data_IF_915652601698
#
_entry.id   IF_915652601698
#
_cell.length_a   1.000
_cell.length_b   1.000
_cell.length_c   1.000
_cell.angle_alpha   90.00
_cell.angle_beta   90.00
_cell.angle_gamma   90.00
#
_symmetry.space_group_name_H-M   'P 1'
#
loop_
_entity.id
_entity.type
_entity.pdbx_description
1 polymer ?
#
# COMPACT_ATOMS: atom_id res chain seq x y z
N UNK A 1 13.06 -10.86 34.91
CA UNK A 1 13.35 -10.44 33.17
C UNK A 1 11.93 -10.02 32.82
N UNK A 2 12.05 -9.24 32.36
CA UNK A 2 10.80 -8.42 31.99
C UNK A 2 10.09 -8.90 30.39
N UNK A 3 9.09 -9.10 30.60
CA UNK A 3 8.47 -10.21 29.56
C UNK A 3 7.95 -9.46 29.00
N UNK A 4 8.51 -9.65 27.22
CA UNK A 4 8.81 -9.34 25.99
C UNK A 4 7.16 -9.45 25.52
N UNK A 5 6.93 -8.36 24.38
CA UNK A 5 5.18 -8.86 23.81
C UNK A 5 5.67 -8.06 22.71
N UNK A 6 4.67 -8.32 21.53
CA UNK A 6 4.56 -7.62 19.98
C UNK A 6 3.51 -6.93 19.91
N UNK A 7 3.22 -5.87 19.44
CA UNK A 7 2.27 -5.18 18.47
C UNK A 7 2.31 -6.09 16.89
N UNK A 8 1.55 -6.39 16.46
CA UNK A 8 1.31 -6.92 15.33
C UNK A 8 0.41 -6.52 14.52
N UNK A 9 1.02 -6.44 12.72
CA UNK A 9 -0.36 -6.21 11.75
C UNK A 9 0.22 -7.67 11.53
N UNK A 10 -1.24 -7.95 10.93
CA UNK A 10 -1.86 -8.91 10.25
C UNK A 10 -2.80 -8.62 8.50
N UNK A 11 -2.26 -9.29 7.74
CA UNK A 11 -2.85 -9.30 6.10
C UNK A 11 -3.76 -10.44 5.83
N UNK A 12 -4.74 -10.68 5.25
CA UNK A 12 -5.52 -11.94 4.63
C UNK A 12 -5.68 -11.37 3.41
N UNK A 13 -5.68 -12.74 2.68
CA UNK A 13 -6.13 -12.87 0.88
C UNK A 13 -7.33 -12.71 0.46
N UNK A 14 -8.27 -12.93 1.85
CA UNK A 14 -9.78 -13.29 1.80
C UNK A 14 -10.26 -12.07 2.08
N UNK A 15 -9.45 -11.13 2.51
CA UNK A 15 -10.89 -9.76 2.97
C UNK A 15 -9.93 -8.87 1.83
N UNK A 16 -10.85 -7.57 2.05
CA UNK A 16 -10.82 -6.47 0.92
C UNK A 16 -9.75 -5.88 1.22
N UNK A 17 -8.63 -5.41 0.23
CA UNK A 17 -7.66 -4.50 0.23
C UNK A 17 -7.79 -3.31 1.27
N UNK A 18 -6.40 -3.07 2.35
CA UNK A 18 -6.63 -2.07 3.06
C UNK A 18 -7.26 -2.93 4.17
N UNK A 19 -7.82 -3.91 4.55
CA UNK A 19 -8.80 -4.68 5.64
C UNK A 19 -6.90 -5.30 6.47
N UNK A 20 -6.65 -4.50 7.18
CA UNK A 20 -5.66 -5.66 8.57
C UNK A 20 -6.36 -5.19 9.55
N UNK A 21 -5.25 -6.33 10.37
CA UNK A 21 -5.87 -6.52 11.80
C UNK A 21 -4.44 -6.53 12.65
N UNK A 22 -5.10 -5.76 13.59
CA UNK A 22 -3.58 -5.04 14.54
C UNK A 22 -3.78 -5.78 16.05
N UNK A 23 -3.25 -6.68 16.34
CA UNK A 23 -3.30 -7.37 17.85
C UNK A 23 -1.56 -7.29 18.39
N UNK A 24 -2.17 -7.61 19.59
CA UNK A 24 -0.89 -8.26 20.87
C UNK A 24 -1.11 -9.42 21.09
N UNK A 25 0.39 -10.26 21.23
CA UNK A 25 1.09 -11.83 21.64
C UNK A 25 2.34 -11.27 22.12
N UNK A 26 2.42 -12.67 23.11
CA UNK A 26 3.92 -12.96 23.70
C UNK A 26 4.32 -13.80 22.71
N UNK A 27 3.44 -14.18 21.83
CA UNK A 27 3.92 -15.23 20.74
C UNK A 27 3.45 -15.07 19.56
N UNK A 28 3.40 -14.30 18.48
CA UNK A 28 2.94 -14.45 17.14
C UNK A 28 2.58 -14.83 16.36
N UNK A 29 3.64 -16.26 16.21
CA UNK A 29 3.57 -17.54 14.99
C UNK A 29 2.34 -17.83 15.70
N UNK A 30 2.38 -18.48 17.32
CA UNK A 30 1.27 -19.42 17.65
C UNK A 30 -0.04 -19.04 17.67
N UNK A 31 0.29 -17.43 17.79
CA UNK A 31 -1.12 -16.43 17.60
C UNK A 31 -1.95 -16.74 16.23
N UNK A 32 -0.91 -16.40 14.92
CA UNK A 32 -1.77 -16.85 13.76
C UNK A 32 -2.02 -18.13 13.29
N UNK A 33 -1.35 -18.70 14.00
CA UNK A 33 -1.94 -20.30 13.63
C UNK A 33 -3.15 -20.30 14.39
N UNK A 34 -3.36 -19.69 15.44
CA UNK A 34 -4.45 -19.94 16.08
C UNK A 34 -5.28 -19.43 15.28
N UNK A 35 -5.44 -17.98 14.61
CA UNK A 35 -6.64 -17.47 14.22
C UNK A 35 -6.76 -18.28 12.69
N UNK A 36 -5.76 -18.40 12.21
CA UNK A 36 -5.94 -19.22 10.74
C UNK A 36 -6.73 -20.81 10.99
N UNK A 37 -7.75 -20.93 11.59
CA UNK A 37 -8.46 -21.79 12.33
C UNK A 37 -9.43 -22.15 10.35
N UNK A 38 -10.69 -22.88 10.88
CA UNK A 38 -11.27 -23.49 9.07
C UNK A 38 -12.23 -22.43 8.74
N UNK A 39 -12.42 -21.30 9.54
CA UNK A 39 -13.22 -20.43 8.80
C UNK A 39 -12.58 -19.69 7.89
N UNK A 40 -11.75 -19.39 7.40
CA UNK A 40 -10.87 -18.39 6.36
C UNK A 40 -10.59 -19.59 5.27
N UNK A 41 -10.69 -18.98 4.40
CA UNK A 41 -10.22 -19.60 2.52
C UNK A 41 -8.44 -19.68 2.99
N UNK A 42 -7.71 -18.40 3.36
CA UNK A 42 -6.65 -18.53 3.34
C UNK A 42 -6.28 -17.82 4.94
N UNK A 43 -4.97 -18.33 5.44
CA UNK A 43 -4.05 -18.29 6.47
C UNK A 43 -3.82 -16.56 6.47
N UNK A 44 -3.66 -16.13 8.04
CA UNK A 44 -3.31 -15.10 8.37
C UNK A 44 -1.46 -15.01 7.67
N UNK A 45 -1.38 -13.80 7.33
CA UNK A 45 0.31 -13.74 7.08
C UNK A 45 0.73 -12.23 7.64
N UNK A 46 1.73 -12.26 8.67
CA UNK A 46 2.44 -11.60 9.44
C UNK A 46 2.77 -10.28 8.46
N UNK A 47 2.45 -8.88 8.23
CA UNK A 47 3.01 -7.96 7.66
C UNK A 47 4.17 -7.41 8.88
N UNK A 48 3.67 -7.17 9.82
CA UNK A 48 4.62 -6.29 11.11
C UNK A 48 4.85 -6.90 12.17
N UNK A 49 5.82 -6.81 12.81
CA UNK A 49 5.73 -6.63 14.11
C UNK A 49 6.79 -5.66 14.99
N UNK A 50 5.91 -5.52 16.03
CA UNK A 50 7.27 -4.15 16.96
C UNK A 50 6.86 -5.08 18.65
N UNK A 51 8.25 -5.02 18.96
CA UNK A 51 9.00 -5.43 20.28
C UNK A 51 8.50 -4.48 21.02
N UNK A 52 7.57 -4.38 22.04
CA UNK A 52 7.33 -3.75 23.33
C UNK A 52 7.25 -4.61 24.48
N UNK A 53 7.84 -3.87 25.58
CA UNK A 53 7.43 -4.45 26.72
C UNK A 53 6.27 -4.54 26.92
N UNK A 54 6.15 -6.34 27.86
CA UNK A 54 4.90 -7.03 27.80
C UNK A 54 3.77 -6.30 28.42
N UNK A 55 2.69 -5.62 27.81
CA UNK A 55 1.54 -4.78 28.05
C UNK A 55 0.06 -5.25 27.04
N UNK A 56 -0.66 -5.79 28.45
CA UNK A 56 -2.01 -6.00 27.59
C UNK A 56 -2.75 -4.98 27.48
N UNK A 57 -2.26 -3.94 27.54
CA UNK A 57 -2.36 -2.69 27.15
C UNK A 57 -2.39 -1.92 25.65
N UNK A 58 -1.40 -1.80 25.20
CA UNK A 58 -0.60 -1.38 24.26
C UNK A 58 -1.53 -1.81 23.01
N UNK A 59 -1.94 -2.70 22.48
CA UNK A 59 -3.07 -2.99 21.71
C UNK A 59 -4.03 -2.06 21.59
N UNK A 60 -4.91 -2.28 22.78
CA UNK A 60 -6.20 -1.22 23.22
C UNK A 60 -5.91 0.34 23.29
N UNK A 61 -4.54 0.69 23.58
CA UNK A 61 -4.04 2.05 23.42
C UNK A 61 -4.01 2.34 21.75
N UNK A 62 -3.52 1.87 21.19
CA UNK A 62 -3.53 1.88 19.47
C UNK A 62 -4.80 2.16 19.25
N UNK A 63 -5.19 0.90 19.44
CA UNK A 63 -6.90 0.85 18.65
C UNK A 63 -7.88 2.11 19.59
N UNK A 64 -7.67 2.39 20.42
CA UNK A 64 -8.15 3.93 21.05
C UNK A 64 -8.04 5.10 20.40
N UNK A 65 -6.44 5.23 20.01
CA UNK A 65 -5.67 6.58 19.55
C UNK A 65 -6.15 6.55 18.21
N UNK A 66 -6.17 5.11 16.92
CA UNK A 66 -6.58 5.00 15.55
C UNK A 66 -7.82 5.56 15.54
N UNK A 67 -8.78 5.53 16.15
CA UNK A 67 -10.41 5.49 17.00
C UNK A 67 -10.39 7.14 16.91
N UNK A 68 -9.91 7.41 17.66
CA UNK A 68 -9.98 8.52 18.49
C UNK A 68 -9.82 9.92 16.95
N UNK A 69 -8.52 9.60 15.87
CA UNK A 69 -8.22 10.15 14.91
C UNK A 69 -8.75 10.12 13.59
N UNK A 70 -9.47 8.76 13.67
CA UNK A 70 -10.66 8.91 12.48
C UNK A 70 -11.24 7.54 12.88
N UNK A 71 -12.67 7.49 13.43
CA UNK A 71 -13.60 6.59 13.81
C UNK A 71 -14.00 5.63 12.67
N UNK A 72 -13.77 5.89 11.50
CA UNK A 72 -14.24 5.61 10.43
C UNK A 72 -13.28 4.62 9.50
N UNK A 73 -12.16 4.21 10.53
CA UNK A 73 -11.09 3.59 10.04
C UNK A 73 -11.47 1.86 10.17
N UNK A 74 -12.29 2.18 12.02
CA UNK A 74 -12.57 0.34 12.21
C UNK A 74 -13.78 -0.12 11.96
N UNK A 75 -13.68 -1.04 11.09
CA UNK A 75 -14.78 -1.65 10.36
C UNK A 75 -15.54 -2.14 11.09
N UNK A 76 -15.56 -3.42 12.44
CA UNK A 76 -16.33 -3.58 13.46
C UNK A 76 -16.21 -2.97 14.75
N UNK A 77 -17.04 -2.13 15.36
CA UNK A 77 -16.86 -1.97 16.74
C UNK A 77 -16.33 -3.03 17.70
N UNK A 78 -15.55 -3.12 18.56
CA UNK A 78 -14.85 -4.20 19.27
C UNK A 78 -14.06 -4.96 18.31
N UNK A 79 -13.71 -4.76 17.62
CA UNK A 79 -13.03 -5.94 16.56
C UNK A 79 -11.71 -5.14 16.26
N UNK A 80 -11.07 -6.02 15.81
CA UNK A 80 -9.59 -5.53 15.52
C UNK A 80 -9.01 -5.62 14.23
N UNK A 81 -10.09 -5.48 13.43
CA UNK A 81 -10.10 -5.02 11.99
C UNK A 81 -10.26 -3.25 11.37
N UNK A 82 -9.28 -3.15 10.83
CA UNK A 82 -9.02 -1.99 10.12
C UNK A 82 -8.88 -1.46 9.18
N UNK A 83 -9.64 -0.76 8.21
CA UNK A 83 -9.53 0.21 6.67
C UNK A 83 -8.56 0.63 6.49
N UNK A 84 -7.01 0.41 6.93
CA UNK A 84 -5.73 1.43 6.53
C UNK A 84 -5.08 0.36 5.80
N UNK A 85 -4.46 0.99 4.84
CA UNK A 85 -3.18 0.40 3.92
C UNK A 85 -1.83 -0.10 5.01
N UNK A 86 -1.32 -1.92 4.49
CA UNK A 86 -0.60 -2.03 5.25
C UNK A 86 0.36 -1.19 5.68
N UNK A 87 0.79 -0.53 4.75
CA UNK A 87 2.18 0.40 4.49
C UNK A 87 1.80 1.07 5.03
N UNK A 88 0.47 1.88 5.57
CA UNK A 88 0.37 3.56 6.03
C UNK A 88 0.09 2.57 7.57
N UNK A 89 -0.19 1.76 7.85
CA UNK A 89 -0.25 1.43 9.42
C UNK A 89 1.31 0.64 9.80
N UNK A 90 2.45 0.53 8.96
CA UNK A 90 3.91 0.41 9.23
C UNK A 90 3.93 1.40 9.54
N UNK A 91 4.21 2.48 9.05
CA UNK A 91 4.80 4.30 9.00
C UNK A 91 4.12 4.12 10.52
N UNK A 92 3.13 4.17 11.02
CA UNK A 92 2.67 4.13 11.86
C UNK A 92 3.39 3.60 13.49
N UNK A 93 3.77 2.37 12.87
CA UNK A 93 4.85 2.05 13.51
C UNK A 93 6.17 2.17 14.10
N UNK A 94 6.92 2.42 12.88
CA UNK A 94 7.83 3.62 12.14
C UNK A 94 7.81 4.42 13.23
N UNK A 95 6.70 5.49 13.34
CA UNK A 95 6.91 6.87 14.06
C UNK A 95 6.98 6.50 15.63
N UNK A 96 5.95 5.53 16.19
CA UNK A 96 6.02 4.96 17.51
C UNK A 96 7.58 4.26 18.25
N UNK A 97 8.02 3.16 16.39
CA UNK A 97 9.62 3.25 17.13
C UNK A 97 10.30 3.99 17.21
N UNK A 98 10.70 4.76 16.91
CA UNK A 98 10.77 6.50 16.68
C UNK A 98 11.00 7.04 17.92
N UNK A 99 9.78 7.45 18.37
CA UNK A 99 9.36 7.91 19.38
C UNK A 99 10.04 7.01 21.01
N UNK A 100 9.91 5.90 20.31
CA UNK A 100 10.85 5.38 21.88
C UNK A 100 12.22 4.53 21.96
N UNK A 101 12.87 5.10 20.78
CA UNK A 101 14.27 5.29 20.24
C UNK A 101 14.69 3.70 20.32
N UNK A 102 13.46 2.85 20.05
CA UNK A 102 13.25 1.59 19.67
C UNK A 102 12.83 0.58 18.18
N UNK A 103 13.89 1.60 17.24
CA UNK A 103 13.68 1.20 15.53
C UNK A 103 14.15 -0.14 15.14
N UNK A 104 15.09 -0.62 15.96
CA UNK A 104 15.61 -2.02 16.10
C UNK A 104 14.55 -3.08 16.65
N UNK A 105 14.01 -2.66 16.68
CA UNK A 105 12.48 -3.54 17.37
C UNK A 105 11.58 -3.45 16.85
N UNK A 106 10.87 -3.00 15.54
CA UNK A 106 10.42 -3.22 14.20
C UNK A 106 10.95 -3.76 13.30
N UNK A 107 10.31 -5.14 12.76
CA UNK A 107 10.34 -5.77 11.79
C UNK A 107 9.04 -6.10 11.23
N UNK A 108 9.72 -5.45 9.99
CA UNK A 108 8.54 -6.08 8.83
C UNK A 108 8.93 -7.44 7.75
N UNK A 109 8.09 -8.07 7.99
CA UNK A 109 8.04 -9.73 7.28
C UNK A 109 7.52 -9.45 5.64
N UNK A 110 8.72 -9.25 5.00
CA UNK A 110 8.42 -9.43 3.31
C UNK A 110 8.10 -10.77 3.21
N UNK A 111 6.50 -10.90 2.97
CA UNK A 111 6.69 -12.26 2.26
C UNK A 111 7.22 -11.88 0.52
N UNK A 112 8.73 -13.19 0.64
CA UNK A 112 8.91 -13.33 -0.72
C UNK A 112 8.08 -13.39 -2.27
N UNK A 113 7.03 -14.07 -1.26
CA UNK A 113 6.09 -14.37 -2.07
C UNK A 113 5.11 -13.39 -2.72
N UNK A 114 5.19 -12.54 -1.43
CA UNK A 114 3.62 -11.45 -2.09
C UNK A 114 4.33 -10.33 -3.18
N UNK A 115 5.82 -10.31 -3.44
CA UNK A 115 6.92 -9.29 -4.05
C UNK A 115 7.03 -10.08 -5.03
N UNK A 116 7.08 -11.78 -5.68
CA UNK A 116 6.52 -12.57 -6.73
C UNK A 116 5.46 -12.27 -7.18
N UNK A 117 4.29 -12.14 -6.14
CA UNK A 117 2.67 -12.53 -7.10
C UNK A 117 2.37 -10.83 -7.20
N UNK A 118 2.57 -9.89 -6.46
CA UNK A 118 2.49 -8.28 -6.93
C UNK A 118 3.68 -7.96 -7.87
N UNK A 119 4.75 -8.45 -8.14
CA UNK A 119 5.38 -8.47 -9.19
C UNK A 119 4.82 -9.12 -10.41
N UNK A 120 3.94 -10.41 -10.19
CA UNK A 120 3.29 -11.23 -11.57
C UNK A 120 2.01 -10.52 -11.71
N UNK A 121 1.31 -9.59 -10.51
CA UNK A 121 -0.13 -9.05 -11.09
C UNK A 121 0.78 -7.91 -11.09
N UNK A 122 1.18 -7.25 -11.12
CA UNK A 122 2.27 -5.75 -11.75
C UNK A 122 2.66 -6.10 -12.81
N UNK A 123 1.51 -6.56 -13.76
CA UNK A 123 1.76 -6.27 -14.92
C UNK A 123 2.99 -5.24 -15.65
N UNK A 124 3.50 -5.50 -16.66
CA UNK A 124 5.02 -5.11 -16.58
C UNK A 124 4.75 -3.39 -16.81
N UNK A 125 5.74 -2.88 -16.07
CA UNK A 125 5.68 -1.00 -16.13
C UNK A 125 5.22 -0.80 -17.23
N UNK A 126 3.69 0.11 -17.38
CA UNK A 126 3.80 0.77 -18.45
C UNK A 126 5.03 1.38 -19.26
N UNK A 127 5.10 1.03 -20.55
CA UNK A 127 6.05 1.48 -21.86
C UNK A 127 5.33 1.71 -22.60
N UNK A 128 5.42 3.26 -23.12
CA UNK A 128 5.28 3.68 -24.02
C UNK A 128 5.39 3.20 -25.51
N UNK A 129 6.51 3.20 -25.95
CA UNK A 129 6.58 2.18 -26.76
C UNK A 129 6.27 0.77 -27.17
N UNK A 130 6.09 0.14 -25.94
CA UNK A 130 5.16 -1.37 -26.24
C UNK A 130 3.44 -0.68 -26.37
N UNK A 131 3.46 0.16 -26.63
CA UNK A 131 1.85 0.82 -26.98
C UNK A 131 1.80 1.53 -28.18
N UNK A 132 3.22 1.62 -28.62
CA UNK A 132 3.35 2.21 -30.20
C UNK A 132 2.88 3.84 -29.47
N UNK A 133 3.12 4.30 -28.69
CA UNK A 133 3.18 5.75 -28.62
C UNK A 133 4.87 6.58 -28.77
N UNK A 134 4.76 7.09 -29.91
CA UNK A 134 6.28 7.88 -29.94
C UNK A 134 6.76 8.75 -29.01
N UNK A 135 8.09 8.59 -28.75
CA UNK A 135 8.89 9.98 -28.28
C UNK A 135 8.60 11.21 -28.82
N UNK A 136 8.21 12.21 -27.56
CA UNK A 136 7.73 13.10 -28.31
C UNK A 136 6.39 13.62 -28.52
N UNK A 137 5.24 12.48 -27.94
CA UNK A 137 3.54 12.78 -28.31
C UNK A 137 3.44 13.03 -26.89
N UNK A 138 1.89 14.21 -27.20
CA UNK A 138 1.97 14.88 -26.20
C UNK A 138 0.64 13.79 -25.48
N UNK A 139 0.18 13.55 -24.52
CA UNK A 139 -0.86 13.04 -22.75
C UNK A 139 -0.89 13.65 -22.56
N UNK A 140 -2.52 13.52 -22.45
CA UNK A 140 -3.77 14.87 -21.44
C UNK A 140 -3.99 14.33 -20.61
N UNK A 141 -4.06 15.00 -19.72
CA UNK A 141 -4.63 14.85 -17.94
C UNK A 141 -6.39 14.38 -18.29
N UNK A 142 -6.75 13.33 -17.80
CA UNK A 142 -8.22 13.01 -17.97
C UNK A 142 -9.59 13.56 -17.42
N UNK A 143 -8.71 14.25 -15.92
CA UNK A 143 -9.55 15.52 -15.18
C UNK A 143 -9.13 17.06 -15.51
N UNK A 144 -8.39 17.39 -16.18
CA UNK A 144 -8.27 18.54 -16.99
C UNK A 144 -7.52 18.59 -17.89
N UNK A 145 -8.39 18.88 -19.60
CA UNK A 145 -7.56 18.45 -20.91
C UNK A 145 -6.69 19.78 -21.17
N UNK A 146 -6.34 20.94 -20.45
CA UNK A 146 -5.93 21.91 -20.57
C UNK A 146 -4.38 21.18 -19.62
N UNK A 147 -4.29 20.63 -19.30
CA UNK A 147 -2.93 19.75 -18.78
C UNK A 147 -2.19 18.95 -19.15
N UNK A 148 -1.24 18.66 -20.04
CA UNK A 148 -0.51 17.76 -20.89
C UNK A 148 0.55 17.72 -20.59
N UNK A 149 1.25 16.74 -21.36
CA UNK A 149 2.91 16.39 -20.81
C UNK A 149 3.28 15.61 -22.01
N UNK A 150 4.80 15.81 -22.25
CA UNK A 150 5.19 15.26 -23.18
C UNK A 150 5.72 13.96 -22.99
N UNK A 151 5.98 12.73 -24.12
CA UNK A 151 6.92 11.61 -23.15
C UNK A 151 8.35 12.22 -24.02
N UNK A 152 9.01 11.78 -23.01
CA UNK A 152 10.49 12.27 -23.20
C UNK A 152 11.28 10.90 -23.29
N UNK A 153 10.81 9.89 -22.95
CA UNK A 153 11.55 8.26 -22.92
C UNK A 153 10.08 7.54 -22.67
N UNK A 154 10.82 6.14 -22.80
CA UNK A 154 9.74 4.89 -22.52
C UNK A 154 8.59 5.03 -21.36
N UNK A 155 9.16 5.88 -20.41
CA UNK A 155 8.33 5.58 -19.17
C UNK A 155 8.19 7.12 -18.09
N UNK A 156 8.76 8.00 -18.69
CA UNK A 156 9.25 9.15 -18.47
C UNK A 156 8.43 10.65 -19.31
N UNK A 157 7.71 11.16 -18.44
CA UNK A 157 7.13 12.53 -19.50
C UNK A 157 7.84 13.74 -18.85
N UNK A 158 7.77 14.92 -19.24
CA UNK A 158 8.20 16.18 -19.25
C UNK A 158 7.00 17.07 -18.98
N UNK A 159 6.95 17.92 -17.63
CA UNK A 159 5.34 18.18 -17.17
C UNK A 159 6.44 19.77 -17.04
N UNK A 160 5.91 20.98 -17.55
CA UNK A 160 6.64 22.30 -17.15
C UNK A 160 7.70 22.17 -17.28
N UNK A 161 8.41 21.47 -17.96
CA UNK A 161 9.97 21.53 -17.90
C UNK A 161 11.05 20.52 -16.82
N UNK A 162 10.30 19.94 -16.05
CA UNK A 162 10.44 18.66 -15.47
C UNK A 162 10.22 17.34 -16.06
N UNK A 163 11.39 16.28 -16.03
CA UNK A 163 11.34 15.23 -16.42
C UNK A 163 10.46 14.44 -15.13
N UNK A 164 9.29 13.85 -15.34
CA UNK A 164 9.06 12.39 -14.16
C UNK A 164 8.69 11.71 -14.80
N UNK A 165 7.54 10.61 -13.67
CA UNK A 165 6.75 9.23 -13.99
C UNK A 165 5.54 10.35 -14.18
N UNK A 166 4.91 9.41 -14.91
CA UNK A 166 3.26 9.84 -14.96
C UNK A 166 2.85 9.63 -13.91
N UNK A 167 2.95 8.61 -12.88
CA UNK A 167 2.34 8.59 -10.94
C UNK A 167 2.70 9.70 -10.40
N UNK A 168 3.97 10.40 -10.41
CA UNK A 168 4.34 11.84 -10.02
C UNK A 168 3.87 12.59 -10.71
N UNK A 169 3.55 13.11 -11.21
CA UNK A 169 2.18 13.98 -11.97
C UNK A 169 1.22 13.95 -11.29
N UNK A 170 0.68 12.46 -11.51
CA UNK A 170 -0.89 12.00 -10.84
C UNK A 170 -1.02 12.70 -9.56
N UNK A 171 -0.15 12.37 -8.65
CA UNK A 171 -0.09 12.54 -7.70
C UNK A 171 0.13 13.93 -7.04
N UNK A 172 1.15 14.72 -8.16
CA UNK A 172 0.99 16.26 -7.77
C UNK A 172 -0.22 16.80 -8.15
N UNK A 173 -1.25 16.61 -9.03
CA UNK A 173 -2.00 17.06 -9.82
C UNK A 173 -3.65 16.71 -8.68
N UNK A 174 -3.63 15.39 -7.93
CA UNK A 174 -4.77 14.69 -7.30
C UNK A 174 -4.50 14.88 -5.97
N UNK A 175 -3.52 15.28 -5.08
CA UNK A 175 -2.74 15.17 -3.64
C UNK A 175 -3.14 13.47 -3.05
N UNK A 176 -3.21 12.63 -4.27
CA UNK A 176 -3.64 11.07 -3.38
C UNK A 176 -2.10 10.63 -3.19
N UNK A 177 -2.16 9.94 -2.30
CA UNK A 177 -0.77 8.96 -2.06
C UNK A 177 -0.21 7.78 -2.97
N UNK A 178 -1.56 7.37 -3.18
CA UNK A 178 -2.04 6.02 -4.38
C UNK A 178 -2.30 6.28 -5.08
N UNK A 179 -2.29 6.28 -6.38
CA UNK A 179 -2.59 6.52 -7.60
C UNK A 179 -1.72 5.74 -9.05
N UNK A 180 -2.29 5.17 -10.03
CA UNK A 180 -2.09 4.38 -10.82
C UNK A 180 -2.04 5.36 -11.99
N UNK A 181 -0.59 6.05 -12.46
CA UNK A 181 -0.22 7.19 -13.36
C UNK A 181 -0.83 6.75 -14.66
N UNK A 182 -1.08 5.80 -15.30
CA UNK A 182 -1.67 5.63 -16.65
C UNK A 182 -2.82 5.86 -16.57
N UNK A 183 -3.36 5.41 -15.76
CA UNK A 183 -5.32 5.64 -15.08
C UNK A 183 -5.42 7.21 -15.67
N UNK A 184 -4.62 7.73 -15.39
CA UNK A 184 -4.92 9.76 -15.02
C UNK A 184 -4.46 10.21 -16.48
N UNK A 185 -4.45 9.63 -17.75
CA UNK A 185 -3.79 10.17 -18.98
C UNK A 185 -4.33 9.53 -19.88
N UNK A 186 -4.74 9.98 -21.47
CA UNK A 186 -5.25 9.69 -22.55
C UNK A 186 -4.47 9.98 -23.40
N UNK A 187 -4.16 9.29 -24.25
CA UNK A 187 -3.37 9.54 -25.89
C UNK A 187 -4.37 9.14 -27.10
N UNK A 188 -4.22 10.56 -28.14
CA UNK A 188 -5.58 10.16 -28.90
C UNK A 188 -6.77 10.22 -28.72
N UNK A 189 -7.35 10.52 -27.49
CA UNK A 189 -8.45 10.31 -26.81
C UNK A 189 -9.08 8.99 -26.04
N UNK A 190 -7.61 8.37 -26.51
CA UNK A 190 -7.79 6.91 -25.49
C UNK A 190 -7.25 7.22 -24.29
N UNK A 191 -7.31 6.42 -23.78
CA UNK A 191 -7.26 5.87 -21.91
C UNK A 191 -5.77 4.95 -22.41
N UNK A 192 -4.84 5.76 -21.52
CA UNK A 192 -3.10 4.89 -21.53
C UNK A 192 -3.52 3.32 -21.77
N UNK A 193 -3.94 3.12 -20.44
CA UNK A 193 -4.47 1.61 -19.80
C UNK A 193 -4.88 0.76 -21.19
N UNK A 194 -5.92 1.43 -22.19
CA UNK A 194 -7.06 0.57 -23.04
C UNK A 194 -5.62 0.45 -24.20
N UNK A 195 -4.94 1.36 -24.24
CA UNK A 195 -3.16 1.43 -25.28
C UNK A 195 -2.57 0.16 -25.00
N UNK A 196 -2.28 0.02 -23.63
CA UNK A 196 -1.81 -1.32 -23.08
C UNK A 196 -2.77 -2.93 -23.38
N UNK A 197 -3.50 -2.53 -22.97
CA UNK A 197 -4.81 -3.81 -23.44
C UNK A 197 -4.36 -3.96 -25.05
N UNK A 198 -4.57 -3.42 -25.67
CA UNK A 198 -4.79 -3.53 -26.98
C UNK A 198 -3.38 -3.90 -27.65
N UNK A 199 -2.31 -3.75 -26.99
CA UNK A 199 -0.81 -3.99 -28.04
C UNK A 199 -0.09 -5.04 -26.90
N UNK A 200 -0.92 -5.71 -26.11
CA UNK A 200 -0.40 -6.79 -25.01
C UNK A 200 -1.16 -8.33 -25.72
N UNK A 201 -2.26 -7.63 -26.36
CA UNK A 201 -2.98 -9.55 -26.42
C UNK A 201 -2.50 -10.04 -27.50
#
# INVERSE_FOLDING_TARGET
>A
MNKVGYIYILTNKSFKDNCIKIGYSVDVERRVKELSGSGLPYDYEIYCTYEIPASQKADKSLHRLIQMLNPSLRITPNREFFDIAPEVAYKMFEEMAVMHGREDKLKLYKNDEIDKEESHKRGEPFSFTKCQIPIGSTIVYIYDETITAKVVDDRKIEYQGEIMYMTTLAKKLTNKSVIRGPECFKYNGILLPEYYNKYQA
#
